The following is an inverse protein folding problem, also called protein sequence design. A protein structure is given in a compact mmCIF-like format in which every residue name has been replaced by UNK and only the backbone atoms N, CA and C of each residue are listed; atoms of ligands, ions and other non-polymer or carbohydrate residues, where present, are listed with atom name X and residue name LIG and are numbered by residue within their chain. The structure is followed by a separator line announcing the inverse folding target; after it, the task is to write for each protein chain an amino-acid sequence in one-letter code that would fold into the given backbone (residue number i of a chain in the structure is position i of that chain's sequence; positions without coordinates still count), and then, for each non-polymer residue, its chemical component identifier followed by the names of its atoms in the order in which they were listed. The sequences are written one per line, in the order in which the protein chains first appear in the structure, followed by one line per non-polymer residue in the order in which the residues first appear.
data_IF_074416598458
#
_entry.id   IF_074416598458
#
_cell.length_a   1.000
_cell.length_b   1.000
_cell.length_c   1.000
_cell.angle_alpha   90.00
_cell.angle_beta   90.00
_cell.angle_gamma   90.00
#
_symmetry.space_group_name_H-M   'P 1'
#
loop_
_entity.id
_entity.type
_entity.pdbx_description
1 polymer ?
#
# COMPACT_ATOMS: atom_id res chain seq x y z
N UNK A 1 -6.07 6.68 10.04
CA UNK A 1 -5.41 5.90 8.30
C UNK A 1 -5.23 4.29 8.87
N UNK A 2 -5.74 3.29 8.14
CA UNK A 2 -5.58 2.16 8.83
C UNK A 2 -4.38 1.33 7.28
N UNK A 3 -3.47 0.49 7.87
CA UNK A 3 -2.74 -0.24 7.01
C UNK A 3 -3.18 -1.39 6.80
N UNK A 4 -3.27 -1.90 5.59
CA UNK A 4 -3.82 -3.10 4.71
C UNK A 4 -2.69 -4.01 4.16
N UNK A 5 -2.63 -5.03 4.16
CA UNK A 5 -1.74 -5.96 3.48
C UNK A 5 -2.45 -7.34 2.71
N UNK A 6 -2.03 -6.27 0.80
CA UNK A 6 -2.65 -7.49 -0.34
C UNK A 6 -2.11 -8.26 -0.53
N UNK A 7 -2.50 -10.02 -0.43
CA UNK A 7 -1.64 -10.52 -0.48
C UNK A 7 -2.45 -11.60 -1.79
N UNK A 8 -1.92 -12.27 -2.60
CA UNK A 8 -2.76 -12.97 -4.08
C UNK A 8 -2.95 -14.58 -3.15
N UNK A 9 -3.83 -15.35 -4.10
CA UNK A 9 -4.25 -16.76 -3.50
C UNK A 9 -3.26 -17.34 -3.00
N UNK A 10 -1.98 -17.49 -3.42
CA UNK A 10 -0.71 -18.20 -2.56
C UNK A 10 -0.09 -17.65 -1.50
N UNK A 11 -0.60 -16.23 -0.82
CA UNK A 11 -0.20 -15.85 0.27
C UNK A 11 1.12 -14.63 -0.01
N UNK A 12 1.56 -14.68 -1.30
CA UNK A 12 2.40 -13.48 -1.63
C UNK A 12 1.83 -12.36 -1.73
N UNK A 13 2.75 -11.47 -0.71
CA UNK A 13 2.40 -9.97 -0.71
C UNK A 13 2.65 -9.25 -1.85
N UNK A 14 1.65 -8.56 -2.23
CA UNK A 14 1.36 -7.93 -3.64
C UNK A 14 1.80 -6.34 -3.01
N UNK A 15 1.16 -5.71 -2.29
CA UNK A 15 1.39 -4.59 -1.74
C UNK A 15 0.95 -3.84 -0.34
N UNK A 16 1.39 -3.03 0.36
CA UNK A 16 1.06 -2.41 1.54
C UNK A 16 0.35 -1.26 1.19
N UNK A 17 -1.28 -1.21 1.61
CA UNK A 17 -2.43 0.07 1.74
C UNK A 17 -2.61 1.11 2.82
N UNK A 18 -2.59 1.93 2.77
CA UNK A 18 -3.18 3.08 3.99
C UNK A 18 -4.57 3.60 3.41
N UNK A 19 -5.89 3.17 3.52
CA UNK A 19 -6.99 3.33 3.56
C UNK A 19 -7.62 3.60 5.25
N UNK A 20 -9.46 4.33 4.90
CA UNK A 20 -9.84 4.13 6.03
C UNK A 20 -10.72 2.81 6.52
N UNK A 21 -10.03 1.86 5.64
CA UNK A 21 -11.37 0.61 5.81
C UNK A 21 -11.08 -0.73 4.66
N UNK A 22 -11.17 -1.99 4.71
CA UNK A 22 -10.99 -2.96 3.59
C UNK A 22 -11.50 -2.54 2.38
N UNK A 23 -12.77 -2.14 2.35
CA UNK A 23 -13.04 -1.92 0.72
C UNK A 23 -12.23 -0.79 0.28
N UNK A 24 -11.97 0.43 0.52
CA UNK A 24 -11.34 1.07 0.48
C UNK A 24 -9.81 1.30 0.11
N UNK A 25 -9.24 0.53 0.67
CA UNK A 25 -7.86 -0.31 0.51
C UNK A 25 -7.91 -1.56 -1.09
N UNK A 26 -9.12 -2.28 -0.82
CA UNK A 26 -8.84 -2.82 -1.89
C UNK A 26 -9.30 -1.83 -3.90
N UNK A 27 -10.33 -0.69 -3.43
CA UNK A 27 -10.30 0.06 -4.48
C UNK A 27 -9.26 0.77 -4.67
N UNK A 28 -8.14 1.18 -4.20
CA UNK A 28 -6.64 1.76 -4.29
C UNK A 28 -5.99 0.70 -4.86
N UNK A 29 -5.95 -0.79 -4.41
CA UNK A 29 -4.62 -1.19 -4.90
C UNK A 29 -5.45 -1.63 -6.34
N UNK A 30 -6.56 -2.12 -6.55
CA UNK A 30 -7.41 -2.18 -7.64
C UNK A 30 -7.16 -1.13 -8.94
N UNK A 31 -7.02 -0.07 -8.39
CA UNK A 31 -6.86 1.78 -9.00
C UNK A 31 -5.32 1.49 -9.88
N UNK A 32 -4.73 0.44 -8.62
CA UNK A 32 -2.60 0.90 -8.83
C UNK A 32 -2.52 0.47 -10.15
N UNK A 33 -3.15 -1.73 -9.75
CA UNK A 33 -2.52 -2.07 -10.92
C UNK A 33 -3.15 -2.35 -12.06
N UNK A 34 -4.25 -1.64 -12.25
CA UNK A 34 -5.15 -0.78 -13.14
C UNK A 34 -4.05 0.63 -14.19
N UNK A 35 -3.63 1.67 -13.96
CA UNK A 35 -2.47 2.38 -14.19
C UNK A 35 -1.09 1.47 -14.28
N UNK A 36 -0.63 0.65 -13.38
CA UNK A 36 0.42 0.28 -13.60
C UNK A 36 0.78 -1.39 -14.76
N UNK A 37 -0.05 -2.05 -14.68
CA UNK A 37 -0.30 -3.39 -15.27
C UNK A 37 -1.26 -3.80 -16.52
N UNK A 38 -2.31 -2.37 -16.57
CA UNK A 38 -3.80 -2.74 -17.48
C UNK A 38 -4.45 -4.03 -16.68
N UNK A 39 -4.07 -4.09 -15.64
CA UNK A 39 -5.10 -5.68 -15.62
C UNK A 39 -4.67 -5.38 -13.52
N UNK A 40 -6.42 -6.41 -13.60
CA UNK A 40 -6.32 -6.74 -12.32
C UNK A 40 -6.26 -8.14 -11.87
N UNK A 41 -5.51 -8.57 -10.87
CA UNK A 41 -5.74 -9.88 -10.37
C UNK A 41 -7.11 -10.42 -10.27
N UNK A 42 -6.89 -11.61 -10.35
CA UNK A 42 -7.96 -12.57 -9.93
C UNK A 42 -8.66 -12.94 -9.35
N UNK A 43 -7.86 -12.72 -8.29
CA UNK A 43 -8.62 -12.53 -7.03
C UNK A 43 -7.06 -12.49 -5.79
N UNK A 44 -7.56 -11.86 -4.82
CA UNK A 44 -6.98 -10.74 -3.69
C UNK A 44 -7.33 -10.97 -2.65
N UNK A 45 -6.46 -11.21 -1.20
CA UNK A 45 -6.74 -11.08 0.35
C UNK A 45 -6.54 -9.72 0.61
N UNK A 46 -7.52 -8.73 1.53
CA UNK A 46 -7.09 -7.42 2.02
C UNK A 46 -7.05 -7.25 3.11
N UNK A 47 -6.11 -7.55 4.12
CA UNK A 47 -6.38 -7.98 5.79
C UNK A 47 -5.42 -6.92 6.40
N UNK A 48 -6.42 -6.47 7.66
CA UNK A 48 -6.25 -5.30 8.17
C UNK A 48 -4.72 -5.72 9.19
N UNK A 49 -3.62 -5.12 8.76
CA UNK A 49 -2.07 -5.15 9.54
C UNK A 49 -2.42 -4.57 11.21
N UNK A 50 -2.44 -5.44 12.04
CA UNK A 50 -2.34 -5.59 13.51
C UNK A 50 -1.24 -5.87 14.23
N UNK A 51 -0.44 -4.39 14.69
CA UNK A 51 0.67 -4.04 14.73
C UNK A 51 1.29 -5.07 15.91
N UNK A 52 2.33 -5.49 16.46
CA UNK A 52 2.63 -5.77 17.53
C UNK A 52 3.50 -4.89 18.21
N UNK A 53 4.32 -5.13 19.17
CA UNK A 53 5.09 -4.15 20.02
C UNK A 53 6.16 -3.34 19.57
N UNK A 54 6.19 -3.73 18.28
CA UNK A 54 7.73 -3.68 17.94
C UNK A 54 7.90 -2.25 17.13
N UNK A 55 8.81 -1.63 17.99
CA UNK A 55 8.47 0.03 18.07
C UNK A 55 8.82 1.02 16.81
N UNK A 56 9.88 0.43 15.57
CA UNK A 56 10.40 1.15 14.26
C UNK A 56 8.99 0.89 13.37
N UNK A 57 8.44 0.20 13.16
CA UNK A 57 7.25 0.02 12.39
C UNK A 57 6.25 0.82 12.21
N UNK A 58 5.77 1.26 14.01
CA UNK A 58 4.78 1.55 14.76
C UNK A 58 5.14 3.04 14.55
N UNK A 59 6.26 3.39 14.53
CA UNK A 59 6.87 5.15 14.51
C UNK A 59 6.18 5.90 13.10
N UNK A 60 6.61 4.66 11.93
CA UNK A 60 6.31 5.33 10.70
C UNK A 60 5.06 5.19 10.03
N UNK A 61 4.25 3.83 10.59
CA UNK A 61 2.87 3.92 10.71
C UNK A 61 2.18 5.61 11.22
N UNK A 62 2.94 5.87 12.07
CA UNK A 62 2.21 6.75 12.61
C UNK A 62 2.40 8.21 11.94
N UNK A 63 3.41 8.08 11.06
CA UNK A 63 3.84 9.32 10.43
C UNK A 63 2.81 9.19 9.13
N UNK A 64 2.27 8.12 8.54
CA UNK A 64 1.75 7.94 7.64
C UNK A 64 0.08 8.27 7.82
N UNK A 65 -0.37 7.31 9.14
CA UNK A 65 -1.43 7.91 9.66
C UNK A 65 -1.93 9.59 9.99
N UNK A 66 -0.71 10.30 10.45
CA UNK A 66 -0.63 11.71 10.34
C UNK A 66 -0.92 12.55 9.31
N UNK A 67 -0.63 12.03 8.52
CA UNK A 67 -0.71 12.90 7.11
C UNK A 67 -1.62 12.77 6.37
N UNK A 68 -2.93 11.89 7.02
CA UNK A 68 -4.34 11.35 6.91
C UNK A 68 -4.27 11.10 4.96
N UNK A 69 -3.40 10.79 4.61
CA UNK A 69 -3.48 10.38 3.33
C UNK A 69 -3.64 8.99 3.12
N UNK A 70 -4.11 8.64 2.26
CA UNK A 70 -4.69 7.32 1.48
C UNK A 70 -3.67 7.06 0.38
N UNK A 71 -3.72 5.71 0.10
CA UNK A 71 -2.40 5.22 -0.93
C UNK A 71 -1.98 3.87 -0.88
N UNK A 72 -0.95 3.45 -2.20
CA UNK A 72 0.16 2.78 -1.89
C UNK A 72 1.09 2.82 -1.21
N UNK A 73 1.31 1.93 -0.07
CA UNK A 73 2.68 2.07 0.80
C UNK A 73 3.79 1.33 0.24
N UNK A 74 4.71 1.76 0.28
CA UNK A 74 6.30 1.34 -0.29
C UNK A 74 7.14 1.66 1.19
N UNK A 75 7.76 0.52 1.55
CA UNK A 75 8.47 0.66 2.71
C UNK A 75 10.40 1.46 1.88
N UNK A 76 10.62 2.26 2.40
CA UNK A 76 11.79 2.34 2.42
C UNK A 76 13.17 2.36 3.78
N UNK A 77 14.07 1.62 4.00
CA UNK A 77 14.87 1.43 5.43
C UNK A 77 15.18 2.57 5.43
N UNK A 78 15.68 3.66 4.95
CA UNK A 78 16.33 4.99 5.39
C UNK A 78 15.34 6.24 5.65
N UNK A 79 14.32 6.02 5.06
CA UNK A 79 12.85 7.05 5.32
C UNK A 79 11.78 6.71 5.62
N UNK A 80 11.50 5.19 5.97
CA UNK A 80 10.27 5.16 6.47
C UNK A 80 9.18 4.38 5.60
N UNK A 81 8.25 4.76 5.97
CA UNK A 81 7.02 4.64 4.95
C UNK A 81 6.67 5.50 3.60
N UNK A 82 6.87 5.62 2.18
CA UNK A 82 6.15 6.49 1.44
C UNK A 82 4.93 6.05 1.15
N UNK A 83 4.03 7.35 0.96
CA UNK A 83 2.15 6.16 0.61
C UNK A 83 2.88 7.50 -0.91
N UNK A 84 2.06 6.55 -1.96
CA UNK A 84 1.83 7.03 -2.93
C UNK A 84 0.06 6.76 -3.83
N UNK A 85 -0.12 8.05 -4.27
CA UNK A 85 -1.37 7.79 -4.81
C UNK A 85 -1.33 6.63 -5.81
N UNK A 86 -2.55 5.91 -6.10
CA UNK A 86 -2.86 5.03 -7.12
C UNK A 86 -2.37 5.16 -8.45
N UNK A 87 -2.36 6.47 -8.94
CA UNK A 87 -1.69 6.56 -10.26
C UNK A 87 -0.32 7.05 -10.13
N UNK A 88 0.49 7.02 -9.23
CA UNK A 88 1.90 7.17 -8.96
C UNK A 88 2.62 5.97 -9.86
N UNK A 89 3.36 5.95 -10.78
CA UNK A 89 4.86 5.52 -11.08
C UNK A 89 6.11 5.18 -10.23
N UNK A 90 5.74 3.95 -9.72
CA UNK A 90 7.45 3.19 -9.09
C UNK A 90 8.46 4.13 -10.24
N UNK A 91 8.73 4.87 -10.39
CA UNK A 91 10.19 5.37 -11.35
C UNK A 91 10.01 4.66 -12.70
N UNK A 92 9.39 5.00 -13.16
CA UNK A 92 9.28 4.47 -14.69
C UNK A 92 11.09 5.78 -15.12
N UNK A 93 11.85 5.12 -15.59
CA UNK A 93 13.15 5.89 -16.19
C UNK A 93 12.78 6.51 -17.04
N UNK A 94 12.90 8.29 -16.74
CA UNK A 94 12.84 9.51 -17.69
C UNK A 94 13.22 8.96 -18.97
N UNK A 95 12.85 8.63 -19.66
CA UNK A 95 12.63 8.90 -21.06
C UNK A 95 11.82 8.97 -22.04
N UNK A 96 12.17 10.16 -21.95
CA UNK A 96 11.64 11.22 -23.26
C UNK A 96 12.55 12.42 -23.51
#
# INVERSE_FOLDING_TARGET
MLMFDVTDTEGTHLATIFAIGIPHAASLFMAWCLCHDGRTPARISVVERTWGEDNQHARHHREAVLAELAGIGTFDPQSGWLIAPADWSLGGDDRA
#
